data_IF_409151794334
#
_entry.id   IF_409151794334
#
_cell.length_a   1.000
_cell.length_b   1.000
_cell.length_c   1.000
_cell.angle_alpha   90.00
_cell.angle_beta   90.00
_cell.angle_gamma   90.00
#
_symmetry.space_group_name_H-M   'P 1'
#
loop_
_entity.id
_entity.type
_entity.pdbx_description
1 polymer ?
#
# COMPACT_ATOMS: atom_id res chain seq x y z
N UNK A 1 0.04 -5.39 21.82
CA UNK A 1 2.04 -4.87 21.41
C UNK A 1 1.46 -2.99 20.70
N UNK A 2 2.14 -2.08 20.64
CA UNK A 2 1.95 -1.02 20.66
C UNK A 2 2.85 -1.33 19.18
N UNK A 3 2.07 -0.66 17.51
CA UNK A 3 3.00 -1.04 16.57
C UNK A 3 4.34 -0.23 16.49
N UNK A 4 5.36 -1.08 16.00
CA UNK A 4 6.47 -0.05 16.11
C UNK A 4 7.24 0.51 14.81
N UNK A 5 7.12 1.72 14.50
CA UNK A 5 7.87 2.45 13.72
C UNK A 5 9.39 2.19 13.53
N UNK A 6 10.07 1.83 12.73
CA UNK A 6 11.28 1.55 12.33
C UNK A 6 12.18 1.80 11.47
N UNK A 7 13.05 2.72 11.29
CA UNK A 7 14.40 3.41 10.23
C UNK A 7 15.24 2.10 10.25
N UNK A 8 15.62 1.83 9.61
CA UNK A 8 16.22 -0.05 9.55
C UNK A 8 17.40 0.57 7.79
N UNK A 9 18.68 0.30 8.22
CA UNK A 9 19.67 -0.04 7.20
C UNK A 9 19.86 -1.19 6.46
N UNK A 10 20.17 -1.72 5.68
CA UNK A 10 20.56 -2.59 5.09
C UNK A 10 21.47 -3.10 3.56
N UNK A 11 21.50 -3.79 3.67
CA UNK A 11 22.62 -4.44 1.77
C UNK A 11 21.05 -4.94 1.43
N UNK A 12 20.90 -4.33 -0.03
CA UNK A 12 20.20 -5.43 -0.77
C UNK A 12 20.84 -5.70 -2.15
N UNK A 13 20.40 -6.39 -2.68
CA UNK A 13 21.29 -6.99 -4.37
C UNK A 13 21.07 -6.55 -5.56
N UNK A 14 20.19 -5.00 -5.61
CA UNK A 14 19.68 -4.44 -6.45
C UNK A 14 20.99 -3.95 -7.23
N UNK A 15 20.38 -4.41 -8.42
CA UNK A 15 21.58 -4.33 -10.07
C UNK A 15 21.13 -5.19 -10.67
N UNK A 16 20.65 -6.51 -10.80
CA UNK A 16 20.41 -7.25 -12.26
C UNK A 16 19.54 -6.52 -13.13
N UNK A 17 19.49 -6.13 -14.42
CA UNK A 17 19.08 -5.69 -15.84
C UNK A 17 17.83 -6.30 -15.89
N UNK A 18 17.29 -6.20 -16.22
CA UNK A 18 15.54 -6.79 -17.01
C UNK A 18 15.78 -7.81 -17.57
N UNK A 19 15.54 -8.80 -17.32
CA UNK A 19 15.81 -10.19 -18.13
C UNK A 19 16.81 -11.14 -17.94
N UNK A 20 17.31 -12.38 -19.14
CA UNK A 20 18.10 -13.20 -19.07
C UNK A 20 19.53 -12.50 -19.15
N UNK A 21 20.44 -12.68 -18.14
CA UNK A 21 22.17 -12.02 -18.74
C UNK A 21 23.17 -13.48 -18.91
N UNK A 22 24.24 -13.32 -19.49
CA UNK A 22 25.14 -14.15 -19.80
C UNK A 22 25.70 -13.76 -18.45
N UNK A 23 26.46 -14.85 -17.70
CA UNK A 23 27.35 -14.63 -15.88
C UNK A 23 28.01 -13.78 -16.27
N UNK A 24 29.10 -13.56 -17.44
CA UNK A 24 29.36 -12.97 -17.75
C UNK A 24 29.94 -11.47 -17.91
N UNK A 25 28.56 -11.37 -18.39
CA UNK A 25 27.93 -10.05 -18.82
C UNK A 25 27.05 -9.41 -16.91
N UNK A 26 27.50 -9.50 -15.73
CA UNK A 26 27.02 -9.67 -14.60
C UNK A 26 27.69 -8.96 -14.21
N UNK A 27 27.27 -7.54 -13.90
CA UNK A 27 28.31 -6.52 -12.53
C UNK A 27 27.02 -7.26 -11.56
N UNK A 28 27.56 -8.04 -10.59
CA UNK A 28 27.20 -7.79 -9.14
C UNK A 28 27.64 -6.65 -8.17
N UNK A 29 27.03 -6.30 -7.62
CA UNK A 29 26.61 -5.44 -6.97
C UNK A 29 25.61 -5.16 -5.86
N UNK A 30 26.20 -4.99 -4.16
CA UNK A 30 25.46 -4.58 -3.21
C UNK A 30 25.35 -2.76 -3.22
N UNK A 31 23.91 -2.56 -2.99
CA UNK A 31 23.12 -1.33 -2.48
C UNK A 31 22.96 -0.90 -1.15
N UNK A 32 23.29 -0.11 -0.10
CA UNK A 32 23.04 -0.05 1.04
C UNK A 32 21.92 1.03 0.72
N UNK A 33 20.54 0.24 1.77
CA UNK A 33 18.82 0.87 1.13
C UNK A 33 19.01 1.26 2.49
N UNK A 34 18.12 2.55 2.68
CA UNK A 34 17.22 2.94 4.06
C UNK A 34 15.98 2.39 3.74
N UNK A 35 15.31 2.00 4.36
CA UNK A 35 14.32 2.03 4.86
C UNK A 35 13.15 2.21 5.90
N UNK A 36 12.19 2.86 5.82
CA UNK A 36 11.22 3.23 6.80
C UNK A 36 10.07 2.60 7.19
N UNK A 37 9.59 2.29 8.18
CA UNK A 37 7.77 1.44 8.43
C UNK A 37 7.66 1.20 9.98
N UNK A 38 6.49 0.79 9.49
CA UNK A 38 5.79 -0.24 11.02
C UNK A 38 6.40 -1.48 10.45
N UNK A 39 6.99 -2.25 11.65
CA UNK A 39 6.82 -3.48 12.03
C UNK A 39 5.43 -4.40 11.91
N UNK A 40 5.36 -4.70 10.85
CA UNK A 40 4.09 -6.27 10.75
C UNK A 40 4.29 -7.22 11.56
N UNK A 41 5.95 -8.10 11.11
CA UNK A 41 6.02 -8.68 11.23
C UNK A 41 7.76 -9.08 11.57
N UNK A 42 8.33 -10.18 12.45
CA UNK A 42 9.21 -9.86 13.17
C UNK A 42 9.57 -11.80 13.43
N UNK A 43 9.97 -12.61 12.23
CA UNK A 43 10.78 -13.78 12.75
C UNK A 43 12.25 -13.77 13.16
N UNK A 44 13.15 -15.26 13.69
CA UNK A 44 14.63 -15.18 13.64
C UNK A 44 14.98 -15.31 12.42
N UNK A 45 14.47 -14.87 11.68
CA UNK A 45 15.22 -15.16 10.12
C UNK A 45 15.25 -13.09 9.02
N UNK A 46 13.77 -12.61 9.39
CA UNK A 46 13.32 -11.61 8.67
C UNK A 46 12.71 -10.52 9.51
N UNK A 47 12.68 -9.35 9.06
CA UNK A 47 11.97 -8.26 9.43
C UNK A 47 10.94 -8.00 8.11
N UNK A 48 9.68 -7.89 8.29
CA UNK A 48 8.41 -7.02 7.50
C UNK A 48 8.46 -5.97 7.40
N UNK A 49 8.73 -4.52 7.23
CA UNK A 49 8.07 -3.38 7.59
C UNK A 49 7.00 -3.25 6.22
N UNK A 50 6.23 -2.12 6.75
CA UNK A 50 5.07 -1.61 5.55
C UNK A 50 5.07 0.20 5.77
N UNK A 51 5.28 0.60 4.42
CA UNK A 51 5.72 1.67 4.29
C UNK A 51 4.34 3.01 4.72
N UNK A 52 3.13 1.95 4.46
CA UNK A 52 1.98 2.72 4.39
C UNK A 52 0.91 1.85 5.06
N UNK A 53 0.11 2.05 6.30
CA UNK A 53 -1.23 1.69 6.59
C UNK A 53 -2.27 2.44 6.66
N UNK A 54 -3.08 1.41 6.54
CA UNK A 54 -4.34 2.27 6.59
C UNK A 54 -5.32 0.98 7.83
N UNK A 55 -6.21 2.32 8.17
CA UNK A 55 -7.34 1.92 9.40
C UNK A 55 -8.52 1.97 9.02
N UNK A 56 -9.36 0.83 9.60
CA UNK A 56 -10.62 0.79 10.19
C UNK A 56 -11.05 0.78 11.00
N UNK A 57 -11.14 2.12 11.79
CA UNK A 57 -11.85 2.06 13.45
C UNK A 57 -10.16 2.03 14.10
N UNK A 58 -9.61 1.35 15.00
CA UNK A 58 -8.61 0.78 15.66
C UNK A 58 -7.94 -0.36 14.64
N UNK A 59 -8.59 -0.94 13.91
CA UNK A 59 -8.09 -2.24 13.02
C UNK A 59 -7.10 -1.75 11.75
N UNK A 60 -6.29 -2.30 11.62
CA UNK A 60 -4.89 -2.15 10.54
C UNK A 60 -5.65 -2.59 9.48
N UNK A 61 -6.43 -2.12 8.38
CA UNK A 61 -7.31 -2.93 7.32
C UNK A 61 -6.93 -3.24 6.10
N UNK A 62 -5.72 -2.36 6.04
CA UNK A 62 -5.23 -1.67 4.52
C UNK A 62 -3.66 -1.37 4.84
N UNK A 63 -2.67 -2.33 3.75
CA UNK A 63 -1.27 -1.74 4.04
C UNK A 63 -0.69 -1.95 2.46
N UNK A 64 0.58 -0.99 2.52
CA UNK A 64 0.84 -0.96 1.26
C UNK A 64 2.39 -0.40 1.68
N UNK A 65 3.25 -0.89 0.41
CA UNK A 65 4.79 -0.65 0.23
C UNK A 65 5.35 -1.97 1.48
N UNK A 66 5.07 -2.52 1.13
CA UNK A 66 5.71 -4.01 1.81
C UNK A 66 6.85 -4.38 1.78
N UNK A 67 7.87 -4.81 2.14
CA UNK A 67 8.84 -5.07 2.59
C UNK A 67 9.70 -5.83 3.39
N UNK A 68 9.90 -7.32 2.81
CA UNK A 68 10.33 -8.33 4.20
C UNK A 68 12.13 -8.23 3.83
N UNK A 69 12.77 -8.20 5.12
CA UNK A 69 14.31 -7.72 4.99
C UNK A 69 15.01 -8.89 5.95
N UNK A 70 15.55 -9.76 5.08
CA UNK A 70 16.52 -11.05 6.03
C UNK A 70 17.57 -10.36 6.93
N UNK A 71 17.45 -10.83 8.04
CA UNK A 71 18.16 -10.41 9.46
C UNK A 71 19.62 -10.22 8.97
N UNK A 72 20.57 -10.92 8.31
CA UNK A 72 21.80 -10.86 8.00
C UNK A 72 21.80 -10.08 6.54
N UNK A 73 21.28 -9.27 6.28
CA UNK A 73 21.46 -7.99 5.30
C UNK A 73 21.28 -6.75 6.37
N UNK A 74 20.58 -6.37 7.43
CA UNK A 74 20.41 -5.52 8.36
C UNK A 74 22.26 -4.62 8.80
N UNK A 75 22.30 -3.91 8.65
CA UNK A 75 23.60 -2.70 9.22
C UNK A 75 23.11 -2.26 10.22
N UNK A 76 21.68 -1.63 10.51
CA UNK A 76 21.35 -1.10 11.89
C UNK A 76 19.80 -0.61 11.65
N UNK A 77 19.81 -0.57 13.13
CA UNK A 77 17.48 -0.68 12.95
C UNK A 77 17.90 0.59 14.38
N UNK A 78 16.89 1.20 13.96
CA UNK A 78 16.74 2.69 15.03
C UNK A 78 14.65 2.44 15.41
N UNK A 79 14.15 1.99 16.34
CA UNK A 79 13.10 2.37 16.71
C UNK A 79 12.63 3.58 16.95
N UNK A 80 11.67 3.78 16.19
CA UNK A 80 11.02 5.80 16.76
C UNK A 80 9.83 5.26 17.81
N UNK A 81 10.49 5.42 19.63
CA UNK A 81 9.48 5.58 19.81
C UNK A 81 8.12 6.61 19.47
N UNK A 82 6.55 5.70 19.39
CA UNK A 82 5.64 6.48 19.15
C UNK A 82 5.18 7.78 19.29
N UNK A 83 5.21 8.40 18.39
CA UNK A 83 3.90 9.82 18.36
C UNK A 83 2.69 8.43 18.37
N UNK A 84 1.87 9.54 19.95
CA UNK A 84 0.63 8.69 20.14
C UNK A 84 -0.33 9.42 19.29
N UNK A 85 -1.12 8.30 18.67
CA UNK A 85 -2.19 8.45 17.42
C UNK A 85 -3.40 9.27 18.64
N UNK A 86 -4.05 10.47 18.11
CA UNK A 86 -5.18 10.83 18.89
C UNK A 86 -6.09 9.71 18.76
N UNK A 87 -6.31 8.84 19.82
CA UNK A 87 -7.94 8.28 19.67
C UNK A 87 -8.93 9.34 18.94
N UNK A 88 -9.20 8.63 17.72
CA UNK A 88 -10.98 9.89 17.06
C UNK A 88 -11.84 9.74 18.06
N UNK A 89 -12.00 10.35 19.41
CA UNK A 89 -13.22 10.75 19.53
C UNK A 89 -14.23 10.62 18.60
N UNK A 90 -15.04 9.55 19.41
CA UNK A 90 -16.83 9.69 18.35
C UNK A 90 -17.50 10.93 18.51
N UNK A 91 -17.16 11.71 17.72
CA UNK A 91 -18.11 12.92 17.93
C UNK A 91 -19.47 12.37 17.77
N UNK A 92 -20.22 12.68 18.27
CA UNK A 92 -21.63 12.25 18.63
C UNK A 92 -22.59 13.48 17.55
N UNK A 93 -23.00 12.98 16.62
CA UNK A 93 -23.50 14.03 15.67
C UNK A 93 -24.88 14.22 16.16
N UNK A 94 -25.30 15.46 16.28
CA UNK A 94 -26.44 16.05 16.83
C UNK A 94 -27.52 15.61 14.87
N UNK A 95 -28.44 14.55 16.14
CA UNK A 95 -29.82 14.02 14.83
C UNK A 95 -30.78 14.87 14.68
N UNK A 96 -30.72 16.55 13.56
CA UNK A 96 -31.54 16.85 13.33
C UNK A 96 -32.81 16.07 12.56
N UNK A 97 -34.49 16.10 13.32
CA UNK A 97 -35.58 15.89 12.98
C UNK A 97 -35.76 16.39 11.68
N UNK A 98 -36.30 15.50 10.70
CA UNK A 98 -37.07 15.62 9.37
C UNK A 98 -38.06 16.91 9.53
N UNK A 99 -38.08 17.38 8.39
CA UNK A 99 -39.56 18.26 7.82
C UNK A 99 -39.70 18.08 6.30
N UNK A 100 -41.05 17.26 6.30
CA UNK A 100 -41.20 16.85 5.00
C UNK A 100 -42.05 18.38 3.87
N UNK A 101 -41.69 18.01 2.82
CA UNK A 101 -42.71 19.14 1.92
C UNK A 101 -43.00 18.63 0.92
N UNK A 102 -44.14 18.26 -0.04
CA UNK A 102 -44.65 17.25 -1.16
C UNK A 102 -44.11 17.91 -2.48
N UNK A 103 -44.31 16.82 -3.32
CA UNK A 103 -44.36 17.18 -4.96
C UNK A 103 -45.51 17.77 -5.47
N UNK A 104 -45.49 17.98 -6.76
CA UNK A 104 -45.77 17.04 -8.00
C UNK A 104 -45.38 17.16 -8.97
N UNK A 105 -45.28 16.40 -10.06
CA UNK A 105 -44.74 16.11 -11.42
C UNK A 105 -44.61 16.97 -12.51
N UNK A 106 -43.53 16.08 -13.31
CA UNK A 106 -43.60 16.89 -14.63
C UNK A 106 -42.42 15.56 -15.49
N UNK A 107 -43.54 14.81 -15.96
CA UNK A 107 -43.56 13.59 -17.01
C UNK A 107 -42.51 13.56 -18.09
N UNK A 108 -41.98 13.18 -18.72
CA UNK A 108 -41.45 12.42 -20.05
C UNK A 108 -40.07 11.76 -20.05
N UNK A 109 -40.39 10.30 -20.77
CA UNK A 109 -39.38 9.43 -21.13
C UNK A 109 -39.63 9.41 -22.49
N UNK A 110 -38.12 8.72 -23.47
CA UNK A 110 -37.42 8.56 -23.43
C UNK A 110 -36.37 8.11 -24.43
N UNK A 111 -34.45 8.02 -24.38
CA UNK A 111 -34.10 7.22 -25.42
C UNK A 111 -33.06 7.76 -26.05
N UNK A 112 -32.07 7.25 -26.00
CA UNK A 112 -30.65 6.82 -26.70
C UNK A 112 -29.44 6.91 -26.64
N UNK A 113 -28.87 5.81 -26.44
CA UNK A 113 -27.10 5.34 -26.71
C UNK A 113 -27.04 4.43 -26.84
N UNK A 114 -25.87 4.02 -27.87
CA UNK A 114 -26.04 2.92 -28.74
C UNK A 114 -24.59 2.37 -28.11
N UNK A 115 -24.66 0.76 -28.72
CA UNK A 115 -23.37 -0.18 -27.85
C UNK A 115 -21.92 0.29 -28.27
N UNK A 116 -21.31 -0.18 -27.03
CA UNK A 116 -19.76 -0.61 -27.31
C UNK A 116 -19.46 -1.84 -28.38
N UNK A 117 -19.07 -0.86 -29.27
CA UNK A 117 -18.17 -1.62 -30.83
C UNK A 117 -16.67 -2.61 -29.92
N UNK A 118 -16.93 -3.61 -30.34
CA UNK A 118 -15.55 -4.81 -29.88
C UNK A 118 -14.79 -4.26 -31.00
N UNK A 119 -13.48 -4.25 -30.36
CA UNK A 119 -12.16 -4.24 -31.93
C UNK A 119 -11.31 -5.79 -30.51
N UNK A 120 -11.32 -6.91 -31.31
CA UNK A 120 -9.70 -7.70 -30.77
C UNK A 120 -9.21 -7.23 -32.57
N UNK A 121 -7.66 -6.71 -31.99
CA UNK A 121 -6.81 -6.76 -33.04
C UNK A 121 -5.65 -7.94 -33.13
N UNK A 122 -5.85 -9.22 -33.58
CA UNK A 122 -4.61 -9.89 -33.39
C UNK A 122 -3.40 -9.84 -33.87
N UNK A 123 -2.26 -10.41 -33.05
CA UNK A 123 -0.79 -10.53 -32.88
C UNK A 123 -0.78 -11.14 -34.47
N UNK A 124 0.01 -10.64 -35.83
CA UNK A 124 0.42 -11.51 -36.33
C UNK A 124 2.14 -11.58 -36.07
N UNK A 125 2.63 -12.59 -35.91
CA UNK A 125 4.27 -12.35 -35.89
C UNK A 125 4.93 -12.09 -36.90
N UNK A 126 5.94 -11.88 -37.04
CA UNK A 126 7.31 -11.68 -38.01
C UNK A 126 8.27 -11.75 -37.71
#
# INVERSE_FOLDING_TARGET
MQPTFEHVLWLDSFGLSAGWQHVEDIEARTVMVASAGLVLAEDDDSLTLAAHVGYLGDEMAQVGGVITIPKAAIVSRVATSSCSLPASEPTPQPISPLSSTSDPEGSSKPSSQPPATSVRSSLASS
#
